data_IF_782479435533
#
_entry.id   IF_782479435533
#
_cell.length_a   1.000
_cell.length_b   1.000
_cell.length_c   1.000
_cell.angle_alpha   90.00
_cell.angle_beta   90.00
_cell.angle_gamma   90.00
#
_symmetry.space_group_name_H-M   'P 1'
#
loop_
_entity.id
_entity.type
_entity.pdbx_description
1 polymer ?
#
# COMPACT_ATOMS: atom_id res chain seq x y z
N UNK A 1 -41.71 9.48 31.06
CA UNK A 1 -41.05 8.89 30.36
C UNK A 1 -40.52 9.83 29.13
N UNK A 2 -39.08 9.28 29.08
CA UNK A 2 -38.13 9.61 27.89
C UNK A 2 -38.62 8.99 26.55
N UNK A 3 -38.63 10.29 25.66
CA UNK A 3 -38.88 9.51 24.17
C UNK A 3 -37.64 9.75 24.00
N UNK A 4 -37.03 8.79 22.92
CA UNK A 4 -36.35 8.87 22.12
C UNK A 4 -36.06 9.54 20.59
N UNK A 5 -36.46 9.97 19.87
CA UNK A 5 -36.42 10.35 18.71
C UNK A 5 -35.45 9.46 17.91
N UNK A 6 -35.83 8.34 16.92
CA UNK A 6 -35.14 7.94 16.27
C UNK A 6 -34.68 9.25 14.98
N UNK A 7 -32.95 9.12 15.18
CA UNK A 7 -32.61 10.12 14.02
C UNK A 7 -31.96 9.65 12.96
N UNK A 8 -32.29 9.73 11.86
CA UNK A 8 -31.16 9.10 10.59
C UNK A 8 -29.83 9.10 10.74
N UNK A 9 -28.98 8.44 10.86
CA UNK A 9 -27.77 8.99 10.77
C UNK A 9 -26.82 8.65 9.63
N UNK A 10 -26.73 9.62 8.00
CA UNK A 10 -26.08 9.42 7.13
C UNK A 10 -24.77 9.67 6.93
N UNK A 11 -23.73 8.41 6.63
CA UNK A 11 -22.64 8.39 6.45
C UNK A 11 -22.21 8.72 5.38
N UNK A 12 -21.03 10.10 5.22
CA UNK A 12 -20.35 10.64 4.38
C UNK A 12 -19.38 10.23 4.18
N UNK A 13 -18.85 9.44 2.90
CA UNK A 13 -17.43 9.14 2.92
C UNK A 13 -16.64 10.43 2.12
N UNK A 14 -15.39 10.38 2.96
CA UNK A 14 -14.56 11.40 2.36
C UNK A 14 -14.35 11.55 0.43
N UNK A 15 -14.64 12.21 -0.16
CA UNK A 15 -14.39 12.37 -1.58
C UNK A 15 -12.80 12.55 -1.44
N UNK A 16 -12.37 11.67 -2.62
CA UNK A 16 -11.07 11.67 -3.48
C UNK A 16 -11.21 12.23 -4.78
N UNK A 17 -9.96 13.31 -4.88
CA UNK A 17 -9.75 13.97 -6.36
C UNK A 17 -8.90 12.68 -7.46
N UNK A 18 -10.31 12.51 -8.23
CA UNK A 18 -9.82 10.82 -9.03
C UNK A 18 -9.04 11.55 -9.82
N UNK A 19 -8.62 12.60 -10.43
CA UNK A 19 -7.60 13.82 -11.52
C UNK A 19 -6.21 12.94 -10.96
N UNK A 20 -6.22 13.23 -9.68
CA UNK A 20 -5.15 13.32 -9.06
C UNK A 20 -4.27 11.94 -8.76
N UNK A 21 -5.45 10.64 -9.20
CA UNK A 21 -5.08 9.73 -9.03
C UNK A 21 -5.13 8.87 -10.41
N UNK A 22 -5.24 9.52 -11.41
CA UNK A 22 -5.76 9.07 -12.74
C UNK A 22 -4.40 8.28 -13.11
N UNK A 23 -4.13 7.26 -14.21
CA UNK A 23 -3.39 6.55 -14.67
C UNK A 23 -2.50 7.13 -15.36
N UNK A 24 -0.77 7.26 -15.50
CA UNK A 24 -0.27 8.18 -16.49
C UNK A 24 0.92 6.57 -16.57
N UNK A 25 1.20 6.16 -17.86
CA UNK A 25 2.09 5.52 -18.32
C UNK A 25 3.50 6.21 -18.22
N UNK A 26 3.70 7.54 -18.56
CA UNK A 26 4.95 8.39 -18.27
C UNK A 26 5.72 7.96 -16.58
N UNK A 27 4.36 8.45 -15.46
CA UNK A 27 4.30 8.78 -14.40
C UNK A 27 5.42 7.06 -13.99
N UNK A 28 4.16 6.80 -14.64
CA UNK A 28 5.01 4.84 -14.07
C UNK A 28 6.27 4.44 -14.73
N UNK A 29 6.38 4.69 -16.16
CA UNK A 29 7.74 4.27 -16.37
C UNK A 29 9.15 5.72 -15.32
N UNK A 30 9.03 6.67 -15.45
CA UNK A 30 9.44 7.47 -14.59
C UNK A 30 9.76 6.97 -13.10
N UNK A 31 9.01 6.36 -12.28
CA UNK A 31 9.35 5.79 -11.32
C UNK A 31 9.76 4.79 -11.06
N UNK A 32 9.85 3.56 -12.28
CA UNK A 32 10.49 2.62 -12.40
C UNK A 32 12.03 2.65 -12.67
N UNK A 33 12.14 3.60 -13.35
CA UNK A 33 13.49 3.62 -13.47
C UNK A 33 14.01 4.36 -12.97
N UNK A 34 13.75 4.92 -11.73
CA UNK A 34 13.98 6.03 -10.54
C UNK A 34 14.38 4.59 -9.65
N UNK A 35 13.99 3.72 -9.75
CA UNK A 35 13.81 2.89 -8.76
C UNK A 35 14.34 1.27 -9.26
N UNK A 36 15.17 1.12 -9.98
CA UNK A 36 15.75 0.22 -10.98
C UNK A 36 14.71 -0.93 -11.10
N UNK A 37 13.67 -0.87 -11.50
CA UNK A 37 12.25 -1.74 -11.89
C UNK A 37 12.46 -2.01 -13.25
N UNK A 38 12.44 -3.18 -13.70
CA UNK A 38 12.88 -3.59 -15.16
C UNK A 38 11.79 -4.11 -15.70
N UNK A 39 11.30 -4.15 -16.84
CA UNK A 39 10.12 -4.18 -17.64
C UNK A 39 9.07 -5.15 -17.42
N UNK A 40 8.91 -6.41 -17.10
CA UNK A 40 7.83 -7.00 -16.70
C UNK A 40 7.81 -7.48 -15.79
N UNK A 41 8.85 -6.98 -14.60
CA UNK A 41 8.75 -7.03 -13.19
C UNK A 41 7.69 -6.55 -12.08
N UNK A 42 7.00 -7.48 -11.61
CA UNK A 42 5.37 -7.77 -10.54
C UNK A 42 5.74 -6.94 -9.54
N UNK A 43 5.42 -5.42 -9.57
CA UNK A 43 5.63 -4.66 -7.91
C UNK A 43 4.33 -4.48 -7.35
N UNK A 44 4.22 -5.75 -6.00
CA UNK A 44 3.39 -5.10 -5.48
C UNK A 44 3.38 -3.82 -4.35
N UNK A 45 2.50 -3.62 -4.48
CA UNK A 45 2.21 -1.52 -3.98
C UNK A 45 1.60 -2.00 -2.35
N UNK A 46 1.85 -1.47 -1.59
CA UNK A 46 1.33 -1.83 0.21
C UNK A 46 0.95 0.18 0.27
N UNK A 47 0.51 0.52 0.50
CA UNK A 47 0.26 1.97 0.74
C UNK A 47 -0.26 2.21 1.72
N UNK A 48 0.42 2.24 2.88
CA UNK A 48 -0.09 2.83 4.35
C UNK A 48 0.58 3.05 5.45
N UNK A 49 0.20 4.45 6.35
CA UNK A 49 1.14 3.76 8.18
C UNK A 49 1.12 2.72 8.45
N UNK A 50 2.62 2.88 8.95
CA UNK A 50 3.27 1.48 9.43
C UNK A 50 2.38 1.56 10.79
N UNK A 51 1.50 0.83 11.19
CA UNK A 51 1.11 0.53 12.94
C UNK A 51 0.94 -1.24 13.03
N UNK A 52 0.96 -1.32 14.12
CA UNK A 52 0.80 -2.84 14.57
C UNK A 52 -0.78 -3.29 14.01
N UNK A 53 -1.57 -2.30 14.18
CA UNK A 53 -2.88 -2.59 13.67
C UNK A 53 -3.36 -2.96 12.17
N UNK A 54 -2.34 -2.49 11.22
CA UNK A 54 -2.27 -3.19 9.97
C UNK A 54 -1.33 -4.19 9.67
N UNK A 55 -1.72 -5.44 9.71
CA UNK A 55 -0.82 -7.15 10.08
C UNK A 55 0.14 -6.84 8.63
N UNK A 56 1.40 -6.47 9.05
CA UNK A 56 2.30 -6.38 8.05
C UNK A 56 3.08 -7.57 7.81
N UNK A 57 3.05 -8.60 8.81
CA UNK A 57 3.28 -9.81 8.85
C UNK A 57 2.83 -10.61 8.03
N UNK A 58 1.38 -10.02 7.75
CA UNK A 58 0.72 -11.10 6.98
C UNK A 58 0.80 -10.60 5.44
N UNK A 59 1.50 -9.94 5.15
CA UNK A 59 1.72 -8.87 3.38
C UNK A 59 2.82 -9.95 3.77
N UNK A 60 3.85 -10.01 4.17
CA UNK A 60 5.56 -10.75 4.08
C UNK A 60 5.23 -12.07 4.04
N UNK A 61 4.01 -12.51 4.49
CA UNK A 61 3.98 -14.36 4.49
C UNK A 61 3.29 -14.02 2.98
N UNK A 62 2.26 -13.29 2.65
CA UNK A 62 1.85 -13.94 1.36
C UNK A 62 2.70 -13.22 0.18
N UNK A 63 3.60 -12.36 0.18
CA UNK A 63 4.62 -12.10 -0.82
C UNK A 63 5.69 -13.43 -0.89
N UNK A 64 5.50 -13.98 0.20
CA UNK A 64 6.63 -15.65 0.22
C UNK A 64 6.46 -15.89 -0.66
N UNK A 65 4.63 -16.59 -0.48
CA UNK A 65 3.75 -17.20 -0.84
C UNK A 65 4.04 -16.83 -2.57
N UNK A 66 3.85 -15.28 -3.07
CA UNK A 66 3.88 -15.20 -4.20
C UNK A 66 4.89 -14.85 -4.89
N UNK A 67 5.87 -14.97 -4.14
CA UNK A 67 7.57 -15.22 -5.27
C UNK A 67 7.85 -16.26 -5.79
N UNK A 68 6.80 -17.61 -5.19
CA UNK A 68 6.72 -19.11 -5.93
C UNK A 68 6.33 -18.76 -7.65
N UNK A 69 4.80 -17.93 -7.40
CA UNK A 69 4.45 -17.76 -8.37
C UNK A 69 4.64 -16.85 -9.66
N UNK A 70 5.54 -15.55 -9.31
CA UNK A 70 5.71 -14.26 -9.56
C UNK A 70 7.13 -14.26 -9.51
N UNK A 71 7.95 -15.17 -10.57
CA UNK A 71 9.05 -15.12 -10.55
C UNK A 71 9.97 -13.52 -9.91
N UNK A 72 10.19 -13.13 -11.46
CA UNK A 72 10.38 -11.64 -10.94
C UNK A 72 9.60 -10.76 -10.20
N UNK A 73 9.63 -10.47 -9.17
CA UNK A 73 8.47 -9.61 -8.28
C UNK A 73 9.08 -8.98 -7.24
N UNK A 74 8.73 -7.84 -6.54
CA UNK A 74 8.87 -6.94 -5.81
C UNK A 74 7.71 -6.26 -4.86
N UNK A 75 7.90 -6.32 -3.26
CA UNK A 75 7.24 -5.69 -2.62
C UNK A 75 7.50 -4.23 -2.25
N UNK A 76 6.99 -3.12 -2.30
CA UNK A 76 7.01 -2.14 -2.02
C UNK A 76 6.03 -1.48 -1.09
N UNK A 77 6.55 -0.38 0.37
CA UNK A 77 5.70 0.08 0.68
C UNK A 77 5.95 1.31 1.19
N UNK A 78 4.73 1.95 0.43
CA UNK A 78 4.54 3.91 0.57
C UNK A 78 3.81 4.10 1.87
N UNK A 79 4.83 4.73 2.57
CA UNK A 79 4.19 5.26 3.80
C UNK A 79 5.48 5.15 5.47
N UNK A 80 4.91 5.82 5.78
CA UNK A 80 6.30 5.96 7.26
C UNK A 80 5.42 5.93 8.72
N UNK A 81 6.16 5.28 9.79
CA UNK A 81 5.64 4.75 10.95
C UNK A 81 7.05 4.46 11.92
N UNK A 82 6.48 4.51 13.00
CA UNK A 82 7.26 3.76 13.90
C UNK A 82 8.41 2.86 13.81
N UNK A 83 8.01 1.97 12.82
CA UNK A 83 8.34 0.62 12.16
C UNK A 83 9.74 0.79 11.49
N UNK A 84 9.44 1.91 10.53
CA UNK A 84 10.66 1.64 9.50
C UNK A 84 12.06 1.67 9.99
N UNK A 85 12.36 1.96 10.93
CA UNK A 85 13.98 1.34 11.81
C UNK A 85 13.69 0.20 12.11
N UNK A 86 13.09 -1.18 11.76
CA UNK A 86 13.36 -2.73 11.72
C UNK A 86 13.17 -3.39 10.67
N UNK A 87 13.18 -2.61 9.53
CA UNK A 87 13.11 -3.23 7.92
C UNK A 87 14.37 -2.34 7.60
N UNK A 88 14.41 -1.72 7.29
CA UNK A 88 15.90 -1.34 7.19
C UNK A 88 17.42 -1.96 7.77
N UNK A 89 17.04 -3.46 7.80
CA UNK A 89 18.42 -4.04 8.02
C UNK A 89 18.39 -5.20 6.92
N UNK A 90 19.15 -5.11 5.60
CA UNK A 90 19.82 -6.26 5.20
C UNK A 90 20.25 -5.27 3.78
N UNK A 91 21.48 -4.89 3.52
CA UNK A 91 22.55 -4.80 2.36
C UNK A 91 23.40 -4.59 2.48
N UNK A 92 24.34 -5.75 3.38
CA UNK A 92 25.76 -6.63 3.19
C UNK A 92 25.66 -7.96 4.01
#
# INVERSE_FOLDING_TARGET
EISFREETVYGLRNAIPVSDYSYSLDKRNAWRRAHGVDGNEVVFLNVGRWTKQKNQIFILRLYKELQSTFGLSRLVFAGDGELKGQACARRS
#
